data_IF_845569941208
#
_entry.id   IF_845569941208
#
_cell.length_a   1.000
_cell.length_b   1.000
_cell.length_c   1.000
_cell.angle_alpha   90.00
_cell.angle_beta   90.00
_cell.angle_gamma   90.00
#
_symmetry.space_group_name_H-M   'P 1'
#
loop_
_entity.id
_entity.type
_entity.pdbx_description
1 polymer ?
#
# COMPACT_ATOMS: atom_id res chain seq x y z
N UNK A 1 -4.91 5.60 26.99
CA UNK A 1 -5.83 4.38 27.21
C UNK A 1 -6.26 3.85 26.44
N UNK A 2 -6.98 2.53 25.89
CA UNK A 2 -7.66 2.40 24.36
C UNK A 2 -9.00 2.15 25.02
N UNK A 3 -10.11 2.78 24.82
CA UNK A 3 -11.04 3.21 25.23
C UNK A 3 -11.98 2.15 24.32
N UNK A 4 -12.94 1.27 24.92
CA UNK A 4 -14.20 0.70 24.10
C UNK A 4 -15.11 0.88 24.22
N UNK A 5 -16.40 1.46 23.32
CA UNK A 5 -17.36 2.06 23.28
C UNK A 5 -17.98 -0.02 23.01
N UNK A 6 -19.07 0.27 23.59
CA UNK A 6 -19.89 -1.28 23.35
C UNK A 6 -21.47 -0.76 22.84
N UNK A 7 -21.48 -2.05 22.13
CA UNK A 7 -22.89 -1.55 21.37
C UNK A 7 -24.18 -1.24 22.00
N UNK A 8 -25.39 -0.44 21.71
CA UNK A 8 -26.08 -0.65 22.76
C UNK A 8 -27.17 -1.93 23.15
N UNK A 9 -27.25 -2.68 22.47
CA UNK A 9 -28.19 -4.12 22.51
C UNK A 9 -27.15 -4.89 23.47
N UNK A 10 -25.58 -4.89 23.45
CA UNK A 10 -24.74 -6.06 23.86
C UNK A 10 -24.77 -5.37 25.46
N UNK A 11 -24.71 -3.74 25.71
CA UNK A 11 -24.37 -3.03 26.64
C UNK A 11 -25.86 -3.39 27.73
N UNK A 12 -26.90 -3.68 26.88
CA UNK A 12 -28.26 -4.43 27.78
C UNK A 12 -27.76 -5.60 28.95
N UNK A 13 -27.66 -6.31 27.47
CA UNK A 13 -27.16 -7.68 28.09
C UNK A 13 -26.24 -7.96 29.02
N UNK A 14 -25.38 -7.45 28.56
CA UNK A 14 -23.86 -7.16 30.34
C UNK A 14 -24.43 -7.12 31.17
N UNK A 15 -25.04 -5.84 31.12
CA UNK A 15 -25.55 -5.08 32.30
C UNK A 15 -26.65 -5.64 33.12
N UNK A 16 -27.87 -6.76 32.68
CA UNK A 16 -28.38 -7.25 33.32
C UNK A 16 -28.18 -8.59 33.69
N UNK A 17 -26.55 -9.35 33.09
CA UNK A 17 -26.55 -10.48 33.42
C UNK A 17 -24.74 -10.03 34.81
N UNK A 18 -24.58 -8.96 34.51
CA UNK A 18 -23.69 -8.44 35.69
C UNK A 18 -23.96 -8.15 36.67
N UNK A 19 -25.44 -7.52 36.69
CA UNK A 19 -26.48 -6.94 37.91
C UNK A 19 -26.88 -7.91 38.46
N UNK A 20 -27.55 -9.78 37.82
CA UNK A 20 -27.40 -10.45 38.50
C UNK A 20 -26.87 -11.19 39.62
N UNK A 21 -25.19 -10.92 38.58
CA UNK A 21 -24.04 -11.72 39.22
C UNK A 21 -23.67 -10.83 40.37
N UNK A 22 -23.61 -9.55 40.50
CA UNK A 22 -23.41 -8.79 41.51
C UNK A 22 -24.28 -8.71 42.45
N UNK A 23 -25.44 -8.68 42.33
CA UNK A 23 -26.81 -9.58 43.67
C UNK A 23 -26.06 -10.18 44.43
N UNK A 24 -25.28 -11.92 44.03
CA UNK A 24 -24.80 -12.85 44.41
C UNK A 24 -23.51 -12.32 45.06
N UNK A 25 -22.50 -11.35 44.69
CA UNK A 25 -20.95 -11.02 44.92
C UNK A 25 -20.90 -9.35 45.40
N UNK A 26 -21.22 -9.13 46.32
CA UNK A 26 -21.72 -8.11 46.70
C UNK A 26 -19.70 -7.14 46.76
N UNK A 27 -18.68 -7.79 46.06
CA UNK A 27 -17.67 -7.45 46.78
C UNK A 27 -17.07 -6.82 45.17
N UNK A 28 -17.60 -7.31 44.33
CA UNK A 28 -17.11 -6.51 43.25
C UNK A 28 -18.19 -4.93 42.35
N UNK A 29 -18.59 -4.66 42.96
CA UNK A 29 -19.67 -3.36 42.87
C UNK A 29 -18.82 -2.52 41.86
N UNK A 30 -17.86 -1.99 41.99
CA UNK A 30 -16.93 -0.99 41.21
C UNK A 30 -16.77 -1.76 39.28
N UNK A 31 -16.96 -2.91 38.75
CA UNK A 31 -17.28 -3.24 37.94
C UNK A 31 -18.48 -2.53 37.23
N UNK A 32 -19.43 -2.68 38.05
CA UNK A 32 -20.84 -1.94 37.68
C UNK A 32 -20.81 -0.74 37.34
N UNK A 33 -20.30 0.38 38.22
CA UNK A 33 -19.51 1.28 38.22
C UNK A 33 -18.74 1.63 36.93
N UNK A 34 -18.05 0.78 36.61
CA UNK A 34 -17.30 0.85 35.39
C UNK A 34 -17.94 0.76 34.01
N UNK A 35 -18.99 0.08 34.35
CA UNK A 35 -20.32 -0.54 32.59
C UNK A 35 -21.14 0.48 32.81
N UNK A 36 -21.53 1.53 33.65
CA UNK A 36 -21.97 3.49 33.59
C UNK A 36 -21.78 3.92 32.61
N UNK A 37 -19.91 4.13 32.24
CA UNK A 37 -19.57 5.24 31.97
C UNK A 37 -19.70 4.27 30.81
N UNK A 38 -20.36 5.05 29.48
CA UNK A 38 -20.18 5.11 28.00
C UNK A 38 -18.68 4.24 27.61
N UNK A 39 -17.52 4.27 28.73
CA UNK A 39 -16.63 4.04 28.02
C UNK A 39 -15.91 2.89 28.94
N UNK A 40 -15.66 1.85 28.40
CA UNK A 40 -15.17 0.75 29.16
C UNK A 40 -13.52 0.39 28.62
N UNK A 41 -12.95 0.13 29.80
CA UNK A 41 -11.17 -0.26 29.37
C UNK A 41 -11.43 -1.68 29.33
N UNK A 42 -10.40 -2.66 28.43
CA UNK A 42 -10.20 -3.76 27.94
C UNK A 42 -10.23 -4.92 29.10
N UNK A 43 -9.41 -4.23 29.83
CA UNK A 43 -9.50 -4.61 31.01
C UNK A 43 -10.61 -5.28 32.07
N UNK A 44 -11.35 -4.71 32.57
CA UNK A 44 -12.19 -4.45 33.15
C UNK A 44 -13.13 -5.35 32.09
N UNK A 45 -13.52 -5.32 30.65
CA UNK A 45 -14.17 -5.86 30.02
C UNK A 45 -14.39 -7.73 30.48
N UNK A 46 -12.55 -7.92 30.12
CA UNK A 46 -11.59 -9.41 30.23
C UNK A 46 -12.19 -9.64 31.31
N UNK A 47 -12.12 -9.02 32.69
CA UNK A 47 -12.39 -9.57 34.05
C UNK A 47 -14.12 -10.00 34.03
N UNK A 48 -14.88 -9.29 33.59
CA UNK A 48 -16.35 -9.51 33.56
C UNK A 48 -16.68 -10.20 32.80
N UNK A 49 -16.16 -10.92 31.68
CA UNK A 49 -16.52 -12.05 30.77
C UNK A 49 -15.85 -13.27 31.66
N UNK A 50 -14.36 -13.49 32.02
CA UNK A 50 -13.95 -14.12 32.91
C UNK A 50 -14.64 -14.64 33.85
N UNK A 51 -15.72 -13.97 35.35
CA UNK A 51 -16.70 -13.62 36.33
C UNK A 51 -17.98 -14.54 35.79
N UNK A 52 -17.92 -14.28 34.52
CA UNK A 52 -19.43 -14.28 34.09
C UNK A 52 -19.59 -16.04 34.04
N UNK A 53 -21.33 -16.65 33.75
CA UNK A 53 -21.26 -17.91 33.33
C UNK A 53 -20.91 -18.12 31.35
N UNK A 54 -20.74 -18.81 31.42
CA UNK A 54 -20.30 -18.99 29.51
C UNK A 54 -21.55 -18.96 29.00
N UNK A 55 -22.79 -19.45 29.97
CA UNK A 55 -24.01 -20.05 29.17
C UNK A 55 -25.12 -18.44 28.97
N UNK A 56 -24.51 -17.74 29.68
CA UNK A 56 -25.71 -16.32 29.93
C UNK A 56 -25.06 -14.77 29.21
N UNK A 57 -23.68 -15.24 28.85
CA UNK A 57 -23.06 -13.94 28.10
C UNK A 57 -22.56 -13.97 26.79
N UNK A 58 -22.80 -14.07 25.43
CA UNK A 58 -21.80 -14.02 24.20
C UNK A 58 -20.60 -14.32 24.25
N UNK A 59 -20.12 -14.88 23.64
CA UNK A 59 -18.19 -15.31 23.88
C UNK A 59 -17.66 -13.54 23.46
N UNK A 60 -16.64 -13.57 24.61
CA UNK A 60 -15.56 -12.32 24.67
C UNK A 60 -15.05 -11.71 23.08
N UNK A 61 -14.86 -12.65 22.41
CA UNK A 61 -14.75 -12.00 20.88
C UNK A 61 -15.64 -11.32 19.66
N UNK A 62 -17.64 -12.06 20.42
CA UNK A 62 -18.42 -11.55 19.75
C UNK A 62 -18.37 -9.76 20.60
N UNK A 63 -18.18 -9.71 21.75
CA UNK A 63 -18.34 -8.29 22.35
C UNK A 63 -17.65 -7.30 21.38
N UNK A 64 -16.15 -7.92 21.99
CA UNK A 64 -14.98 -7.13 20.95
C UNK A 64 -15.57 -6.50 20.01
N UNK A 65 -15.90 -7.37 18.93
CA UNK A 65 -15.74 -7.44 17.30
C UNK A 65 -17.04 -6.52 17.38
N UNK A 66 -18.06 -6.32 18.20
CA UNK A 66 -18.87 -5.76 18.41
C UNK A 66 -19.03 -3.77 18.90
N UNK A 67 -17.59 -3.71 19.10
CA UNK A 67 -17.35 -1.99 20.17
C UNK A 67 -16.53 -1.49 19.39
N UNK A 68 -17.01 -0.17 19.15
CA UNK A 68 -15.91 0.51 18.85
C UNK A 68 -14.56 0.93 19.49
N UNK A 69 -13.48 0.92 18.77
CA UNK A 69 -12.32 1.47 19.46
C UNK A 69 -12.22 3.04 19.46
N UNK A 70 -12.17 3.88 20.46
CA UNK A 70 -11.64 5.01 20.36
C UNK A 70 -10.24 4.87 21.19
N UNK A 71 -9.17 4.58 19.90
CA UNK A 71 -8.15 5.43 20.26
C UNK A 71 -7.35 6.56 20.63
N UNK A 72 -6.89 6.83 21.54
CA UNK A 72 -6.49 8.41 22.00
C UNK A 72 -5.66 8.30 20.78
N UNK A 73 -5.74 9.67 20.35
CA UNK A 73 -4.51 10.72 19.33
C UNK A 73 -3.33 10.04 20.13
N UNK A 74 -2.34 10.07 19.16
CA UNK A 74 -1.11 9.81 19.69
C UNK A 74 -0.60 10.67 20.26
N UNK A 75 -0.16 10.85 21.57
CA UNK A 75 0.22 11.50 22.36
C UNK A 75 1.74 12.31 21.65
N UNK A 76 0.97 13.67 20.95
CA UNK A 76 2.16 14.25 20.54
C UNK A 76 3.31 14.87 21.68
N UNK A 77 5.06 14.31 21.53
CA UNK A 77 5.65 14.46 22.52
C UNK A 77 5.64 15.77 23.07
N UNK A 78 5.32 17.01 22.54
CA UNK A 78 4.95 18.30 23.26
C UNK A 78 3.64 18.47 23.22
N UNK A 79 3.36 19.54 24.02
CA UNK A 79 1.84 20.80 24.09
C UNK A 79 2.20 21.50 23.61
N UNK A 80 3.24 22.09 23.18
CA UNK A 80 3.53 22.85 22.67
C UNK A 80 4.07 22.79 20.95
N UNK A 81 3.74 22.25 20.46
CA UNK A 81 4.22 21.87 19.07
C UNK A 81 3.49 22.91 17.58
N UNK A 82 5.22 23.50 17.79
CA UNK A 82 4.77 24.31 16.16
C UNK A 82 4.92 23.40 15.23
N UNK A 83 4.05 23.07 14.39
CA UNK A 83 4.19 22.62 13.35
C UNK A 83 5.00 22.67 12.48
N UNK A 84 6.23 22.01 12.11
CA UNK A 84 7.45 22.13 11.10
C UNK A 84 7.05 22.78 9.85
N UNK A 85 7.30 23.64 9.41
CA UNK A 85 6.77 24.25 8.13
C UNK A 85 6.81 23.74 6.60
N UNK A 86 7.60 21.88 7.27
CA UNK A 86 7.86 20.84 5.80
C UNK A 86 6.73 20.64 5.96
N UNK A 87 6.45 20.04 6.99
CA UNK A 87 4.81 19.11 7.23
C UNK A 87 3.79 20.05 6.41
N UNK A 88 3.25 21.19 6.78
CA UNK A 88 2.55 21.43 6.31
C UNK A 88 2.42 22.04 4.45
N UNK A 89 3.71 22.38 4.23
CA UNK A 89 4.17 21.99 2.38
C UNK A 89 3.58 20.74 2.12
N UNK A 90 4.12 19.21 2.86
CA UNK A 90 3.53 18.39 2.46
C UNK A 90 1.84 17.86 2.52
N UNK A 91 1.24 18.52 3.59
CA UNK A 91 0.15 18.17 3.58
C UNK A 91 -0.95 19.32 2.45
N UNK A 92 -0.32 20.28 2.23
CA UNK A 92 -1.11 21.16 1.17
C UNK A 92 -0.67 20.39 0.24
N UNK A 93 0.26 19.81 0.02
CA UNK A 93 0.25 18.72 -1.56
C UNK A 93 -0.44 17.54 -1.60
N UNK A 94 -0.85 17.17 -0.37
CA UNK A 94 -1.47 16.16 -0.14
C UNK A 94 -3.31 16.34 -0.30
N UNK A 95 -3.32 17.84 0.08
CA UNK A 95 -4.69 18.51 0.10
C UNK A 95 -5.04 19.02 -1.26
N UNK A 96 -4.19 18.82 -2.01
CA UNK A 96 -4.42 19.60 -3.68
C UNK A 96 -4.44 17.58 -4.72
N UNK A 97 -4.00 17.82 -4.39
CA UNK A 97 -3.71 15.98 -4.88
C UNK A 97 -5.48 15.40 -4.53
N UNK A 98 -6.03 15.51 -3.42
CA UNK A 98 -7.28 15.07 -2.97
C UNK A 98 -8.61 15.85 -3.65
N UNK A 99 -8.25 17.62 -3.84
CA UNK A 99 -9.14 18.18 -4.40
C UNK A 99 -9.40 17.64 -5.68
N UNK A 100 -7.92 17.40 -6.51
CA UNK A 100 -7.72 17.25 -7.70
C UNK A 100 -8.86 15.92 -7.81
N UNK A 101 -8.31 15.22 -7.01
CA UNK A 101 -9.16 13.74 -7.29
C UNK A 101 -10.91 13.54 -6.82
N UNK A 102 -11.31 14.51 -6.14
CA UNK A 102 -12.95 14.85 -6.28
C UNK A 102 -13.20 15.84 -7.30
N UNK A 103 -12.45 16.79 -8.07
CA UNK A 103 -12.61 17.74 -9.08
C UNK A 103 -12.64 16.52 -10.08
N UNK A 104 -12.16 15.05 -10.60
CA UNK A 104 -12.42 14.51 -11.48
C UNK A 104 -13.43 13.68 -11.42
N UNK A 105 -13.94 13.09 -10.16
CA UNK A 105 -14.95 12.46 -10.10
C UNK A 105 -16.48 13.39 -10.25
N UNK A 106 -16.19 14.57 -9.88
CA UNK A 106 -17.31 15.39 -10.21
C UNK A 106 -17.72 15.54 -11.78
N UNK A 107 -16.06 15.55 -12.57
CA UNK A 107 -16.21 15.80 -14.18
C UNK A 107 -16.51 14.40 -14.42
N UNK A 108 -16.02 13.09 -14.30
CA UNK A 108 -15.92 11.94 -14.37
C UNK A 108 -18.15 11.78 -15.03
N UNK A 109 -18.99 12.44 -14.81
CA UNK A 109 -20.33 12.28 -14.57
C UNK A 109 -20.57 12.95 -15.82
N UNK A 110 -19.68 14.39 -16.54
CA UNK A 110 -19.92 14.74 -17.55
C UNK A 110 -19.67 13.99 -18.80
N UNK A 111 -20.23 13.67 -20.09
CA UNK A 111 -19.69 12.80 -21.02
C UNK A 111 -18.85 13.42 -21.78
N UNK A 112 -19.01 14.67 -21.93
CA UNK A 112 -18.16 15.94 -22.94
C UNK A 112 -17.06 16.52 -22.10
N UNK A 113 -16.53 16.45 -20.95
CA UNK A 113 -15.80 17.23 -20.56
C UNK A 113 -14.51 16.44 -20.09
N UNK A 114 -14.06 14.73 -20.29
CA UNK A 114 -13.07 14.66 -19.61
C UNK A 114 -11.90 15.12 -20.13
N UNK A 115 -10.79 15.91 -19.37
CA UNK A 115 -9.67 15.39 -19.41
C UNK A 115 -8.87 14.38 -19.85
N UNK A 116 -8.07 13.87 -20.84
CA UNK A 116 -7.72 13.01 -21.23
C UNK A 116 -6.32 13.05 -20.79
N UNK A 117 -6.26 12.63 -18.87
CA UNK A 117 -5.10 12.83 -18.36
C UNK A 117 -4.76 11.50 -17.69
N UNK A 118 -3.41 10.91 -17.52
CA UNK A 118 -3.79 9.16 -17.43
C UNK A 118 -3.74 8.60 -15.61
N UNK A 119 -4.93 8.24 -15.48
CA UNK A 119 -5.50 7.79 -14.06
C UNK A 119 -4.52 6.30 -13.84
N UNK A 120 -3.57 6.28 -12.94
CA UNK A 120 -2.78 5.64 -12.11
C UNK A 120 -1.78 4.27 -13.13
N UNK A 121 -2.68 3.90 -13.99
CA UNK A 121 -1.53 3.20 -15.08
C UNK A 121 0.09 4.19 -15.40
N UNK A 122 -0.15 5.68 -15.67
CA UNK A 122 0.94 6.17 -15.45
C UNK A 122 2.02 5.58 -14.62
N UNK A 123 1.46 5.55 -13.32
CA UNK A 123 2.77 5.37 -12.26
C UNK A 123 3.52 3.80 -12.56
N UNK A 124 2.41 2.85 -12.79
CA UNK A 124 2.41 1.31 -13.68
C UNK A 124 3.34 1.39 -14.32
N UNK A 125 2.92 2.49 -15.50
CA UNK A 125 3.95 2.34 -17.46
C UNK A 125 5.15 2.30 -16.74
N UNK A 126 5.40 3.15 -16.09
CA UNK A 126 7.07 4.15 -15.79
C UNK A 126 7.83 2.94 -15.07
N UNK A 127 6.65 2.11 -14.05
CA UNK A 127 7.35 0.49 -13.18
C UNK A 127 7.74 -0.49 -14.13
N UNK A 128 6.74 -0.64 -15.24
CA UNK A 128 6.87 -1.58 -16.22
C UNK A 128 7.98 -1.22 -17.45
N UNK A 129 8.21 0.31 -17.84
CA UNK A 129 9.14 0.56 -18.48
C UNK A 129 10.23 0.38 -17.94
N UNK A 130 10.63 0.77 -16.35
CA UNK A 130 12.00 0.31 -15.92
C UNK A 130 12.59 -0.85 -15.87
N UNK A 131 11.18 -1.81 -15.56
CA UNK A 131 11.68 -3.63 -15.38
C UNK A 131 11.88 -3.96 -17.05
N UNK A 132 10.89 -3.85 -17.52
CA UNK A 132 11.10 -4.00 -19.27
C UNK A 132 12.78 -3.78 -19.62
N UNK A 133 13.23 -2.25 -19.07
CA UNK A 133 14.55 -1.93 -19.72
C UNK A 133 15.54 -3.10 -19.04
N UNK A 134 15.50 -3.06 -17.34
CA UNK A 134 16.56 -4.31 -17.05
C UNK A 134 16.33 -5.89 -17.83
N UNK A 135 14.94 -6.41 -18.05
CA UNK A 135 14.63 -7.70 -18.46
C UNK A 135 15.49 -7.64 -20.34
N UNK A 136 15.08 -6.37 -20.68
CA UNK A 136 16.25 -6.26 -22.38
C UNK A 136 17.62 -6.43 -22.15
N UNK A 137 18.17 -6.16 -21.66
CA UNK A 137 19.75 -5.85 -21.00
C UNK A 137 19.66 -7.14 -20.34
N UNK A 138 18.92 -7.97 -19.78
CA UNK A 138 19.57 -9.19 -19.30
C UNK A 138 19.68 -10.24 -20.26
N UNK A 139 18.48 -10.12 -21.28
CA UNK A 139 18.15 -10.78 -22.40
C UNK A 139 19.45 -10.77 -23.46
N UNK A 140 19.82 -9.47 -23.57
CA UNK A 140 20.97 -9.31 -24.21
C UNK A 140 22.60 -10.05 -24.00
N UNK A 141 22.51 -9.09 -22.79
CA UNK A 141 23.46 -9.91 -22.60
C UNK A 141 23.99 -11.51 -22.16
N UNK A 142 22.83 -11.97 -21.72
CA UNK A 142 22.66 -13.54 -21.87
C UNK A 142 23.01 -13.66 -23.81
N UNK A 143 22.78 -13.93 -24.15
CA UNK A 143 22.08 -13.91 -25.94
C UNK A 143 23.82 -13.46 -26.20
N UNK A 144 24.44 -12.68 -25.74
CA UNK A 144 25.65 -11.62 -26.49
C UNK A 144 26.90 -12.70 -26.23
N UNK A 145 26.53 -13.40 -24.60
CA UNK A 145 27.60 -14.54 -24.49
C UNK A 145 27.30 -15.96 -25.00
N UNK A 146 26.16 -15.84 -24.79
CA UNK A 146 26.25 -17.69 -25.45
C UNK A 146 26.73 -17.58 -27.03
N UNK A 147 26.30 -16.38 -27.98
CA UNK A 147 26.94 -16.51 -29.43
C UNK A 147 28.03 -16.62 -29.17
N UNK A 148 28.69 -15.25 -28.45
CA UNK A 148 30.81 -15.33 -28.42
C UNK A 148 31.11 -16.47 -28.36
N UNK A 149 30.76 -16.80 -27.21
CA UNK A 149 31.38 -18.40 -26.81
C UNK A 149 31.12 -19.38 -27.42
N UNK A 150 29.59 -19.74 -28.16
CA UNK A 150 29.79 -21.10 -29.09
C UNK A 150 30.15 -20.67 -30.11
N UNK A 151 30.40 -19.43 -31.04
CA UNK A 151 31.00 -19.46 -31.74
C UNK A 151 33.00 -19.65 -31.50
N UNK A 152 33.23 -18.89 -30.85
CA UNK A 152 34.96 -19.33 -30.45
C UNK A 152 35.38 -20.73 -30.07
N UNK A 153 34.34 -21.62 -29.24
CA UNK A 153 34.73 -22.38 -28.96
C UNK A 153 34.50 -23.56 -30.50
N UNK A 154 33.12 -23.56 -30.94
CA UNK A 154 33.07 -24.19 -32.41
C UNK A 154 34.46 -23.83 -33.31
N UNK A 155 35.36 -22.87 -33.75
CA UNK A 155 36.40 -21.98 -34.15
C UNK A 155 37.99 -22.33 -33.68
N UNK A 156 38.23 -22.70 -32.33
CA UNK A 156 39.06 -22.76 -31.43
C UNK A 156 39.43 -24.48 -30.70
N UNK A 157 38.64 -25.01 -30.66
CA UNK A 157 38.50 -26.01 -29.59
C UNK A 157 39.26 -26.02 -28.44
N UNK A 158 39.64 -24.80 -28.00
CA UNK A 158 40.61 -24.98 -26.47
C UNK A 158 39.39 -23.97 -26.10
N UNK A 159 39.04 -24.38 -25.11
CA UNK A 159 38.05 -23.81 -23.89
C UNK A 159 38.31 -22.62 -23.19
N UNK A 160 39.88 -21.67 -22.83
CA UNK A 160 40.34 -20.88 -22.59
C UNK A 160 40.24 -19.93 -23.60
N UNK A 161 40.29 -20.19 -25.31
CA UNK A 161 40.14 -18.85 -26.40
C UNK A 161 38.28 -18.67 -26.62
N UNK A 162 37.77 -19.81 -25.96
CA UNK A 162 36.48 -19.81 -26.08
C UNK A 162 35.86 -18.32 -24.86
N UNK A 163 36.61 -18.85 -23.84
CA UNK A 163 36.06 -17.75 -22.58
C UNK A 163 37.12 -16.32 -22.92
N UNK A 164 37.97 -16.50 -23.77
CA UNK A 164 38.40 -14.84 -23.74
C UNK A 164 37.22 -14.37 -24.95
N UNK A 165 36.77 -14.73 -25.70
CA UNK A 165 36.15 -14.30 -26.66
C UNK A 165 35.20 -14.16 -26.25
N UNK A 166 34.43 -14.91 -25.82
CA UNK A 166 33.24 -14.54 -24.64
C UNK A 166 33.08 -13.56 -23.95
N UNK A 167 34.30 -13.18 -23.27
CA UNK A 167 34.52 -12.01 -22.85
C UNK A 167 34.20 -10.66 -23.42
N UNK A 168 35.00 -10.76 -24.65
CA UNK A 168 35.58 -9.64 -26.16
C UNK A 168 33.97 -9.50 -26.13
N UNK A 169 33.16 -10.44 -26.51
CA UNK A 169 32.06 -10.44 -26.97
C UNK A 169 31.18 -9.53 -25.91
N UNK A 170 30.92 -9.93 -24.58
CA UNK A 170 30.40 -9.33 -23.43
C UNK A 170 30.25 -7.73 -24.03
N UNK A 171 31.66 -7.26 -24.03
CA UNK A 171 32.37 -6.01 -24.27
C UNK A 171 31.80 -5.32 -25.13
N UNK A 172 31.78 -5.75 -26.55
CA UNK A 172 30.84 -5.73 -27.80
C UNK A 172 29.45 -5.43 -27.22
N UNK A 173 28.59 -6.77 -26.87
CA UNK A 173 27.49 -6.78 -26.49
C UNK A 173 27.15 -5.36 -25.73
N UNK A 174 27.59 -4.93 -25.05
CA UNK A 174 27.86 -3.34 -23.96
C UNK A 174 27.27 -2.69 -24.65
N UNK A 175 27.76 -2.45 -25.77
CA UNK A 175 28.08 -0.97 -26.65
C UNK A 175 26.70 -1.23 -27.30
N UNK A 176 26.76 -2.58 -28.12
CA UNK A 176 25.43 -2.78 -28.56
C UNK A 176 24.14 -2.42 -28.13
N UNK A 177 24.16 -2.91 -26.79
CA UNK A 177 22.59 -2.94 -26.15
C UNK A 177 22.63 -1.04 -25.35
N UNK A 178 23.49 -0.69 -25.28
CA UNK A 178 23.15 0.77 -25.22
C UNK A 178 22.93 1.73 -26.33
N UNK A 179 23.38 1.44 -27.94
CA UNK A 179 22.61 1.66 -28.83
C UNK A 179 21.17 1.10 -29.43
N UNK A 180 20.79 -0.02 -29.21
CA UNK A 180 19.83 -0.27 -29.17
C UNK A 180 18.41 0.03 -28.33
N UNK A 181 19.18 0.44 -26.92
CA UNK A 181 17.95 0.78 -25.93
C UNK A 181 18.06 2.48 -26.31
N UNK A 182 18.56 3.27 -26.72
CA UNK A 182 18.65 4.58 -27.35
C UNK A 182 17.97 4.42 -28.66
N UNK A 183 17.86 3.60 -29.19
CA UNK A 183 17.01 3.40 -30.88
C UNK A 183 15.78 3.32 -30.51
N UNK A 184 15.53 1.92 -29.53
CA UNK A 184 14.13 1.61 -29.19
C UNK A 184 13.48 2.90 -28.53
N UNK A 185 14.08 4.01 -27.54
CA UNK A 185 13.36 5.23 -27.09
C UNK A 185 12.94 6.14 -28.05
N UNK A 186 13.96 6.45 -28.97
CA UNK A 186 13.61 7.34 -29.85
C UNK A 186 12.40 6.64 -30.86
N UNK A 187 12.81 5.55 -31.24
CA UNK A 187 11.39 5.05 -32.10
C UNK A 187 10.12 5.32 -31.47
N UNK A 188 9.87 4.77 -29.98
CA UNK A 188 9.25 5.12 -29.48
C UNK A 188 8.33 6.28 -29.23
N UNK A 189 9.84 7.53 -28.86
CA UNK A 189 9.25 8.87 -29.05
C UNK A 189 8.00 9.67 -30.49
N UNK A 190 9.41 8.75 -31.73
CA UNK A 190 8.55 9.25 -32.78
C UNK A 190 7.14 8.43 -32.93
N UNK A 191 6.96 7.47 -32.64
CA UNK A 191 5.10 7.07 -32.71
C UNK A 191 4.44 7.57 -31.91
N UNK A 192 4.82 8.08 -30.80
CA UNK A 192 4.06 9.25 -30.03
C UNK A 192 3.86 10.54 -30.36
N UNK A 193 4.55 11.05 -31.18
CA UNK A 193 4.68 11.86 -32.05
C UNK A 193 3.60 12.18 -33.35
N UNK A 194 3.80 11.05 -33.80
CA UNK A 194 3.01 10.96 -34.96
C UNK A 194 1.85 11.02 -34.20
N UNK A 195 1.10 9.61 -33.63
CA UNK A 195 -0.18 9.57 -33.22
C UNK A 195 -1.13 10.91 -32.62
N UNK A 196 -0.24 11.90 -31.69
CA UNK A 196 -0.50 13.27 -30.94
C UNK A 196 -1.11 14.21 -32.56
N UNK A 197 -0.07 14.20 -33.22
CA UNK A 197 -0.49 14.85 -35.09
C UNK A 197 -1.17 14.42 -35.47
N UNK A 198 -1.52 12.91 -35.81
CA UNK A 198 -3.01 12.58 -36.24
C UNK A 198 -4.39 12.89 -35.33
N UNK A 199 -4.43 12.99 -34.25
CA UNK A 199 -5.62 13.49 -33.70
C UNK A 199 -6.11 14.68 -33.84
N UNK A 200 -4.77 15.57 -33.83
CA UNK A 200 -4.92 16.95 -34.26
C UNK A 200 -4.87 17.69 -35.57
N UNK A 201 -5.53 16.42 -36.62
CA UNK A 201 -5.81 16.87 -37.62
C UNK A 201 -7.62 15.84 -38.38
N UNK A 202 -8.03 15.25 -37.09
CA UNK A 202 -8.94 14.79 -37.13
C UNK A 202 -10.22 15.57 -36.58
#
# INVERSE_FOLDING_TARGET
MVQLQLSSRHQTQVRYVVESYLRENPKQKHLLDSLKEDTISHQNLYEITRLAPKDALPPFWSLVASSTWKLPPPKCPYDNYQRPAILDKRLEALRERHERKQYRELIQDLPSLAPSEPSTSASFKSFREQLTLGLQVLTSMATGFVVGYYVAWKLTAKQTVALIWGLLTLIFAMFVDVILIITGMLAKDMLIAKTNKKEKLS
#
